data_IF_624921824919
#
_entry.id   IF_624921824919
#
_cell.length_a   1.000
_cell.length_b   1.000
_cell.length_c   1.000
_cell.angle_alpha   90.00
_cell.angle_beta   90.00
_cell.angle_gamma   90.00
#
_symmetry.space_group_name_H-M   'P 1'
#
loop_
_entity.id
_entity.type
_entity.pdbx_description
1 polymer ?
#
# COMPACT_ATOMS: atom_id res chain seq x y z
N UNK A 1 -10.44 8.38 12.24
CA UNK A 1 -9.88 9.57 11.10
C UNK A 1 -9.96 8.88 9.87
N UNK A 2 -10.75 10.19 9.34
CA UNK A 2 -10.86 9.70 7.41
C UNK A 2 -9.46 9.77 6.98
N UNK A 3 -8.94 8.61 6.92
CA UNK A 3 -7.84 8.32 5.81
C UNK A 3 -8.06 9.39 4.31
N UNK A 4 -7.15 9.82 4.01
CA UNK A 4 -7.37 10.96 2.84
C UNK A 4 -6.85 10.13 1.97
N UNK A 5 -7.85 10.08 0.68
CA UNK A 5 -7.84 9.33 -0.45
C UNK A 5 -6.36 9.33 -1.38
N UNK A 6 -5.99 8.58 -2.27
CA UNK A 6 -4.96 8.87 -2.59
C UNK A 6 -4.87 9.90 -3.52
N UNK A 7 -4.02 10.51 -3.58
CA UNK A 7 -3.55 11.49 -4.45
C UNK A 7 -3.04 10.91 -5.81
N UNK A 8 -3.74 10.22 -7.04
CA UNK A 8 -3.01 9.51 -7.78
C UNK A 8 -1.49 10.60 -9.00
N UNK A 9 -1.85 11.78 -8.61
CA UNK A 9 -0.56 12.57 -9.40
C UNK A 9 0.69 12.52 -8.67
N UNK A 10 0.32 12.34 -7.40
CA UNK A 10 1.62 12.00 -6.70
C UNK A 10 1.89 11.23 -6.60
N UNK A 11 1.37 9.65 -6.82
CA UNK A 11 1.74 8.48 -7.30
C UNK A 11 2.88 8.40 -8.57
N UNK A 12 2.31 9.28 -9.20
CA UNK A 12 3.14 9.38 -10.91
C UNK A 12 4.40 9.95 -10.78
N UNK A 13 4.38 10.98 -9.95
CA UNK A 13 5.12 11.80 -10.04
C UNK A 13 6.77 10.93 -9.34
N UNK A 14 5.91 10.81 -7.77
CA UNK A 14 6.77 9.72 -6.64
C UNK A 14 7.48 8.77 -7.08
N UNK A 15 7.08 7.92 -8.56
CA UNK A 15 7.30 6.70 -8.70
C UNK A 15 9.20 6.33 -9.03
N UNK A 16 9.55 5.35 -8.55
CA UNK A 16 10.75 4.85 -8.99
C UNK A 16 11.39 4.94 -10.59
N UNK A 17 10.18 4.66 -11.20
CA UNK A 17 10.31 4.98 -12.83
C UNK A 17 10.69 6.09 -12.84
N UNK A 18 9.85 7.47 -12.78
CA UNK A 18 9.92 8.46 -12.97
C UNK A 18 11.57 8.89 -12.12
N UNK A 19 12.26 8.82 -11.08
CA UNK A 19 13.13 9.13 -10.66
C UNK A 19 14.58 8.55 -11.44
N UNK A 20 14.36 7.59 -11.68
CA UNK A 20 14.93 6.87 -13.14
C UNK A 20 15.37 7.66 -14.20
N UNK A 21 14.42 8.22 -14.31
CA UNK A 21 14.03 8.95 -15.94
C UNK A 21 14.74 10.45 -15.45
N UNK A 22 14.38 11.20 -14.47
CA UNK A 22 15.01 12.36 -13.80
C UNK A 22 16.38 12.21 -13.96
N UNK A 23 17.21 11.32 -13.13
CA UNK A 23 18.36 10.80 -13.29
C UNK A 23 18.86 10.62 -14.73
N UNK A 24 18.46 9.88 -15.37
CA UNK A 24 18.75 9.88 -16.47
C UNK A 24 18.85 10.68 -17.72
N UNK A 25 17.75 12.03 -17.31
CA UNK A 25 17.84 13.23 -18.37
C UNK A 25 19.22 14.09 -17.99
N UNK A 26 19.23 14.05 -16.25
CA UNK A 26 20.26 14.80 -15.96
C UNK A 26 21.73 14.32 -16.59
N UNK A 27 22.17 12.84 -16.05
CA UNK A 27 23.24 12.38 -16.99
C UNK A 27 23.66 12.93 -18.42
N UNK A 28 22.58 12.37 -18.92
CA UNK A 28 22.95 12.34 -20.27
C UNK A 28 22.70 14.31 -20.56
N UNK A 29 21.73 15.28 -20.01
CA UNK A 29 22.10 16.58 -20.21
C UNK A 29 23.21 16.68 -20.00
N UNK A 30 24.28 16.47 -18.63
CA UNK A 30 25.10 16.80 -18.64
C UNK A 30 26.75 16.62 -19.37
N UNK A 31 26.68 15.19 -20.04
CA UNK A 31 27.58 14.53 -20.83
C UNK A 31 26.96 15.64 -22.24
N UNK A 32 26.09 15.53 -22.98
CA UNK A 32 25.93 16.67 -24.05
C UNK A 32 26.24 18.44 -23.93
N UNK A 33 26.42 18.72 -22.42
CA UNK A 33 26.46 19.72 -22.26
C UNK A 33 28.03 20.08 -22.56
N UNK A 34 29.36 19.41 -22.10
CA UNK A 34 30.52 19.14 -22.20
C UNK A 34 30.86 19.56 -23.95
N UNK A 35 30.57 18.60 -25.19
CA UNK A 35 31.14 19.06 -26.69
C UNK A 35 29.86 20.12 -27.42
N UNK A 36 28.53 20.32 -26.74
CA UNK A 36 27.55 21.37 -27.84
C UNK A 36 27.06 22.55 -26.61
N UNK A 37 27.57 22.49 -25.39
CA UNK A 37 26.96 23.41 -24.72
C UNK A 37 26.16 23.88 -23.57
N UNK A 38 25.61 24.34 -23.08
CA UNK A 38 24.68 24.47 -22.09
C UNK A 38 23.05 24.69 -22.35
N UNK A 39 22.91 25.35 -23.48
CA UNK A 39 21.37 24.95 -24.12
C UNK A 39 21.75 23.72 -24.80
N UNK A 40 22.25 22.93 -25.36
CA UNK A 40 22.00 21.70 -25.86
C UNK A 40 21.74 20.34 -24.29
N UNK A 41 22.62 20.70 -23.81
CA UNK A 41 22.09 20.00 -22.39
C UNK A 41 21.02 20.48 -21.88
N UNK A 42 20.45 21.13 -21.58
CA UNK A 42 19.30 21.72 -21.20
C UNK A 42 18.37 20.55 -21.83
N UNK A 43 18.25 20.32 -23.44
CA UNK A 43 17.08 19.39 -24.04
C UNK A 43 16.65 18.30 -23.13
N UNK A 44 17.22 17.63 -23.11
CA UNK A 44 16.90 16.21 -22.20
C UNK A 44 16.00 16.58 -21.15
N UNK A 45 16.58 17.54 -20.16
CA UNK A 45 15.60 17.87 -18.88
C UNK A 45 14.18 18.73 -19.10
N UNK A 46 14.57 19.50 -20.25
CA UNK A 46 13.24 19.89 -20.52
C UNK A 46 12.21 18.87 -21.25
N UNK A 47 12.58 17.93 -21.99
CA UNK A 47 12.08 17.12 -22.98
C UNK A 47 11.36 15.90 -21.47
N UNK A 48 12.06 15.87 -20.08
CA UNK A 48 11.47 14.85 -18.91
C UNK A 48 10.45 15.77 -18.49
N UNK A 49 11.08 17.10 -18.17
CA UNK A 49 9.86 17.85 -18.10
C UNK A 49 8.13 17.70 -18.66
N UNK A 50 8.08 18.12 -19.73
CA UNK A 50 7.12 17.91 -21.06
C UNK A 50 6.89 16.74 -20.59
N UNK A 51 7.28 15.60 -20.71
CA UNK A 51 6.89 14.37 -20.73
C UNK A 51 6.29 14.20 -19.64
N UNK A 52 6.69 14.51 -18.36
CA UNK A 52 5.69 14.43 -17.16
C UNK A 52 4.92 15.03 -16.88
N UNK A 53 4.63 16.42 -17.18
CA UNK A 53 3.40 16.89 -17.21
C UNK A 53 2.02 16.17 -18.08
N UNK A 54 2.55 15.72 -18.98
CA UNK A 54 1.95 15.17 -20.15
C UNK A 54 1.39 13.63 -19.40
N UNK A 55 2.66 12.66 -18.21
CA UNK A 55 2.30 11.71 -17.64
C UNK A 55 1.31 11.82 -16.74
N UNK A 56 0.89 13.14 -15.81
CA UNK A 56 0.30 13.49 -14.60
C UNK A 56 -0.57 14.05 -15.06
N UNK A 57 -1.02 14.01 -16.54
CA UNK A 57 -2.40 14.22 -17.32
C UNK A 57 -3.30 13.14 -17.30
N UNK A 58 -2.31 12.22 -18.18
CA UNK A 58 -2.79 11.13 -18.79
C UNK A 58 -2.82 9.89 -18.26
N UNK A 59 -2.03 9.60 -17.15
CA UNK A 59 -2.04 8.00 -16.11
C UNK A 59 -2.61 8.48 -15.15
N UNK A 60 -3.04 9.51 -14.63
CA UNK A 60 -4.23 9.13 -13.53
C UNK A 60 -5.60 8.79 -14.64
N UNK A 61 -6.08 8.74 -15.42
CA UNK A 61 -6.98 8.78 -15.94
C UNK A 61 -7.46 7.24 -16.55
N UNK A 62 -6.07 6.88 -16.39
CA UNK A 62 -6.07 5.46 -16.62
C UNK A 62 -6.69 4.00 -15.57
N UNK A 63 -7.72 3.75 -16.21
CA UNK A 63 -8.55 2.69 -15.21
C UNK A 63 -8.02 1.62 -14.56
N UNK A 64 -6.73 1.40 -15.19
CA UNK A 64 -5.63 -0.22 -14.63
C UNK A 64 -4.96 0.72 -13.23
N UNK A 65 -4.88 1.87 -13.61
CA UNK A 65 -3.42 2.83 -12.61
C UNK A 65 -4.15 3.02 -11.80
N UNK A 66 -5.66 3.30 -11.65
CA UNK A 66 -6.38 3.82 -10.38
C UNK A 66 -6.77 2.50 -9.73
N UNK A 67 -7.05 1.56 -10.36
CA UNK A 67 -7.23 0.04 -9.75
C UNK A 67 -5.68 -0.27 -8.62
N UNK A 68 -4.80 0.29 -9.17
CA UNK A 68 -3.82 -0.60 -8.69
C UNK A 68 -3.22 0.42 -7.76
N UNK A 69 -3.28 1.90 -7.60
CA UNK A 69 -3.06 2.60 -6.22
C UNK A 69 -4.38 2.38 -5.52
N UNK A 70 -5.71 1.97 -5.91
CA UNK A 70 -6.65 1.92 -5.00
C UNK A 70 -6.44 0.71 -4.40
N UNK A 71 -5.85 -0.10 -4.74
CA UNK A 71 -5.90 -1.77 -4.08
C UNK A 71 -4.47 -1.64 -3.18
N UNK A 72 -3.26 -0.98 -3.52
CA UNK A 72 -2.30 -0.66 -2.80
C UNK A 72 -2.97 0.35 -1.33
N UNK A 73 -3.31 1.37 -1.65
CA UNK A 73 -3.86 2.29 -1.04
C UNK A 73 -4.76 1.29 0.45
N UNK A 74 -5.92 0.68 -0.33
CA UNK A 74 -6.65 -0.19 0.39
C UNK A 74 -5.44 -1.64 1.63
N UNK A 75 -4.68 -2.06 0.59
CA UNK A 75 -4.22 -2.52 1.44
C UNK A 75 -2.97 -2.10 2.85
N UNK A 76 -2.47 -1.00 2.34
CA UNK A 76 -1.88 -0.37 3.29
C UNK A 76 -2.87 0.39 4.49
N UNK A 77 -4.11 0.47 4.56
CA UNK A 77 -4.90 0.77 5.07
C UNK A 77 -5.58 -0.11 5.97
N UNK A 78 -5.25 -1.48 5.32
CA UNK A 78 -6.19 -3.02 6.14
C UNK A 78 -4.83 -2.48 7.30
N UNK A 79 -3.68 -2.97 6.98
CA UNK A 79 -2.64 -2.96 7.74
C UNK A 79 -1.96 -2.19 8.51
N UNK A 80 -2.30 -0.85 8.15
CA UNK A 80 -2.18 0.01 9.31
C UNK A 80 -3.69 -0.37 10.70
N UNK A 81 -4.48 -1.03 9.89
CA UNK A 81 -5.84 -0.80 10.95
C UNK A 81 -5.46 -2.11 11.49
N UNK A 82 -4.60 -3.07 11.32
CA UNK A 82 -4.29 -4.38 11.95
C UNK A 82 -3.12 -4.00 13.08
N UNK A 83 -2.21 -3.55 12.82
CA UNK A 83 -1.63 -2.89 13.87
C UNK A 83 -1.98 -1.96 14.57
N UNK A 84 -2.94 -0.81 14.24
CA UNK A 84 -3.47 -0.28 15.50
C UNK A 84 -4.49 -1.27 16.33
N UNK A 85 -5.11 -2.20 16.28
CA UNK A 85 -6.35 -3.25 16.64
C UNK A 85 -4.81 -4.06 17.62
N UNK A 86 -3.71 -4.96 16.74
CA UNK A 86 -3.32 -5.54 17.42
C UNK A 86 -2.39 -4.97 19.19
N UNK A 87 -1.66 -3.79 18.41
CA UNK A 87 -1.15 -2.77 19.58
C UNK A 87 -2.17 -2.31 20.91
N UNK A 88 -3.44 -2.00 20.56
CA UNK A 88 -4.53 -2.52 21.43
C UNK A 88 -5.12 -3.58 22.26
N UNK A 89 -5.06 -4.51 21.22
CA UNK A 89 -5.23 -5.72 22.05
C UNK A 89 -4.27 -5.97 23.25
N UNK A 90 -3.04 -5.53 22.80
CA UNK A 90 -1.51 -6.18 23.57
C UNK A 90 -1.69 -4.67 24.74
N UNK A 91 -1.88 -3.70 24.78
CA UNK A 91 -2.05 -3.20 25.39
C UNK A 91 -3.15 -3.08 26.58
N UNK A 92 -4.36 -3.89 25.97
CA UNK A 92 -5.07 -4.11 27.51
C UNK A 92 -5.31 -5.37 27.84
N UNK A 93 -4.29 -6.23 27.08
CA UNK A 93 -4.28 -7.52 27.85
C UNK A 93 -3.07 -7.47 28.85
N UNK A 94 -2.50 -6.44 29.08
CA UNK A 94 -1.60 -6.28 29.77
C UNK A 94 -0.38 -6.82 30.18
N UNK A 95 -0.57 -7.60 31.78
CA UNK A 95 -0.10 -8.23 32.46
C UNK A 95 -0.59 -10.17 32.27
N UNK A 96 -1.96 -10.28 31.75
CA UNK A 96 -2.57 -11.52 31.33
C UNK A 96 -1.89 -11.77 29.83
N UNK A 97 -1.07 -13.05 29.88
CA UNK A 97 -0.80 -13.55 28.67
C UNK A 97 -1.98 -13.28 28.29
N UNK A 98 -1.68 -12.99 26.27
CA UNK A 98 -2.99 -13.21 25.31
C UNK A 98 -3.34 -14.53 25.11
N UNK A 99 -4.71 -15.00 25.12
CA UNK A 99 -5.24 -16.03 24.83
C UNK A 99 -4.72 -16.75 23.58
N UNK A 100 -3.55 -17.68 24.00
CA UNK A 100 -2.40 -18.57 22.88
C UNK A 100 -3.91 -18.60 22.19
N UNK A 101 -4.92 -19.94 22.16
CA UNK A 101 -5.72 -20.66 21.02
C UNK A 101 -6.25 -19.31 20.46
N UNK A 102 -7.05 -18.69 20.77
CA UNK A 102 -7.41 -17.25 19.55
C UNK A 102 -5.93 -16.54 19.17
N UNK A 103 -5.25 -16.24 19.62
CA UNK A 103 -3.93 -15.74 18.36
C UNK A 103 -3.31 -16.80 17.50
N UNK A 104 -3.25 -17.90 17.86
CA UNK A 104 -3.21 -19.09 17.24
C UNK A 104 -4.38 -19.13 15.66
N UNK A 105 -5.20 -19.31 16.26
CA UNK A 105 -6.51 -18.96 15.34
C UNK A 105 -6.78 -17.68 14.23
N UNK A 106 -6.30 -16.76 14.72
CA UNK A 106 -5.64 -15.29 13.59
C UNK A 106 -4.81 -15.79 13.20
N UNK A 107 -3.27 -15.98 13.72
CA UNK A 107 -2.27 -16.69 12.74
C UNK A 107 -2.36 -17.40 11.51
N UNK A 108 -3.03 -18.56 11.53
CA UNK A 108 -3.57 -19.50 10.44
C UNK A 108 -4.44 -18.78 9.72
N UNK A 109 -5.25 -17.97 10.28
CA UNK A 109 -6.62 -17.10 9.17
C UNK A 109 -5.85 -16.48 8.54
N UNK A 110 -4.84 -15.46 8.97
CA UNK A 110 -3.93 -14.65 8.25
C UNK A 110 -2.89 -15.64 7.02
N UNK A 111 -2.24 -16.35 7.86
CA UNK A 111 -1.10 -17.42 6.83
C UNK A 111 -2.00 -17.63 5.57
N UNK A 112 -3.14 -17.71 5.32
CA UNK A 112 -4.06 -18.92 4.66
C UNK A 112 -4.22 -17.68 3.65
N UNK A 113 -4.72 -16.39 4.45
CA UNK A 113 -5.16 -15.10 3.17
C UNK A 113 -3.89 -14.79 2.61
N UNK A 114 -2.92 -14.95 3.78
CA UNK A 114 -1.47 -14.24 2.34
C UNK A 114 -1.01 -15.77 1.84
N UNK A 115 -1.27 -16.99 1.68
CA UNK A 115 -1.05 -17.50 0.71
C UNK A 115 -2.14 -17.55 -0.53
N UNK A 116 -3.26 -16.73 -0.01
CA UNK A 116 -4.22 -16.85 -1.44
C UNK A 116 -3.75 -15.37 -2.06
N UNK A 117 -3.27 -14.47 -1.26
CA UNK A 117 -2.75 -13.38 -2.50
C UNK A 117 -1.52 -13.80 -3.35
N UNK A 118 -1.11 -14.89 -2.77
CA UNK A 118 0.41 -15.16 -3.50
C UNK A 118 -0.21 -15.81 -4.68
N UNK A 119 -1.22 -16.83 -4.62
CA UNK A 119 -1.91 -17.23 -5.64
C UNK A 119 -2.59 -16.56 -6.81
N UNK A 120 -3.14 -15.57 -5.94
CA UNK A 120 -4.43 -14.40 -7.08
C UNK A 120 -2.80 -13.83 -7.92
N UNK A 121 -1.45 -13.84 -7.04
CA UNK A 121 -0.70 -12.80 -8.04
C UNK A 121 -0.20 -13.68 -8.79
N UNK A 122 0.21 -14.72 -8.92
CA UNK A 122 0.65 -15.84 -9.72
C UNK A 122 -0.35 -16.31 -10.83
N UNK A 123 -1.33 -15.80 -11.22
CA UNK A 123 -2.23 -15.61 -12.18
C UNK A 123 -2.68 -16.90 -12.37
N UNK A 124 -2.71 -18.49 -11.65
CA UNK A 124 -2.58 -19.54 -11.34
C UNK A 124 -4.01 -20.11 -11.14
N UNK A 125 -5.15 -19.14 -10.84
CA UNK A 125 -6.26 -19.35 -9.71
C UNK A 125 -7.42 -18.67 -10.50
N UNK A 126 -8.92 -19.06 -10.39
CA UNK A 126 -10.12 -18.09 -10.46
C UNK A 126 -10.71 -17.33 -9.68
N UNK A 127 -9.19 -17.15 -8.58
CA UNK A 127 -9.75 -16.15 -7.81
C UNK A 127 -9.85 -14.85 -8.12
N UNK A 128 -10.46 -14.18 -7.82
CA UNK A 128 -10.63 -12.61 -7.82
C UNK A 128 -10.04 -11.72 -6.52
N UNK A 129 -8.84 -10.78 -7.14
CA UNK A 129 -8.31 -10.46 -6.02
C UNK A 129 -9.05 -9.66 -5.28
N UNK A 130 -10.53 -9.41 -5.42
CA UNK A 130 -11.79 -8.82 -4.34
C UNK A 130 -11.63 -9.82 -3.95
N UNK A 131 -11.97 -11.26 -4.28
CA UNK A 131 -12.54 -11.74 -3.24
C UNK A 131 -11.38 -12.38 -1.91
N UNK A 132 -10.30 -12.01 -2.01
CA UNK A 132 -9.28 -12.15 -1.35
C UNK A 132 -9.10 -10.93 -0.60
N UNK A 133 -9.48 -10.19 -0.87
CA UNK A 133 -9.54 -8.62 -0.01
C UNK A 133 -11.00 -8.74 1.25
N UNK A 134 -11.81 -9.64 0.65
CA UNK A 134 -13.02 -9.64 1.18
C UNK A 134 -12.61 -10.43 2.60
N UNK A 135 -11.89 -11.49 2.37
CA UNK A 135 -10.80 -12.92 3.22
C UNK A 135 -9.84 -11.77 4.35
N UNK A 136 -9.15 -11.16 3.51
CA UNK A 136 -8.17 -10.11 4.71
C UNK A 136 -9.83 -9.46 5.37
N UNK A 137 -10.55 -8.89 5.10
CA UNK A 137 -11.40 -8.20 5.89
C UNK A 137 -12.01 -8.91 6.80
N UNK A 138 -12.39 -10.07 6.66
CA UNK A 138 -12.88 -11.02 7.74
C UNK A 138 -11.53 -11.16 9.11
N UNK A 139 -10.19 -10.92 8.60
CA UNK A 139 -9.43 -11.17 9.80
C UNK A 139 -9.35 -10.05 10.59
N UNK A 140 -9.30 -8.96 9.69
CA UNK A 140 -9.79 -7.61 10.80
C UNK A 140 -11.06 -7.81 11.76
N UNK A 141 -11.62 -7.72 10.90
CA UNK A 141 -13.18 -8.49 12.11
C UNK A 141 -12.84 -8.84 12.96
N UNK A 142 -12.50 -10.12 12.55
CA UNK A 142 -12.18 -10.98 14.21
C UNK A 142 -11.07 -10.49 14.99
N UNK A 143 -10.52 -9.57 14.55
CA UNK A 143 -9.46 -8.65 15.54
C UNK A 143 -10.11 -7.60 16.52
N UNK A 144 -10.90 -6.95 15.41
CA UNK A 144 -12.38 -5.79 16.32
C UNK A 144 -13.15 -6.70 17.27
N UNK A 145 -13.24 -7.55 16.87
CA UNK A 145 -14.57 -8.56 17.94
C UNK A 145 -13.53 -8.71 18.81
N UNK A 146 -12.25 -9.18 19.10
CA UNK A 146 -11.64 -9.75 20.00
C UNK A 146 -11.36 -8.72 21.09
N UNK A 147 -10.71 -7.54 20.36
CA UNK A 147 -10.80 -6.35 21.44
C UNK A 147 -12.15 -6.16 21.74
N UNK A 148 -13.28 -6.19 21.11
CA UNK A 148 -14.43 -5.58 21.63
C UNK A 148 -14.39 -6.54 22.88
N UNK A 149 -14.35 -7.82 22.57
CA UNK A 149 -14.87 -8.91 23.65
C UNK A 149 -13.93 -8.70 24.94
N UNK A 150 -12.29 -8.20 25.00
CA UNK A 150 -11.27 -7.40 25.83
C UNK A 150 -12.18 -6.32 26.91
N UNK A 151 -12.40 -5.57 26.06
CA UNK A 151 -13.39 -4.46 26.69
C UNK A 151 -14.79 -4.41 27.28
N UNK A 152 -15.19 -5.57 27.01
CA UNK A 152 -16.66 -5.60 27.76
C UNK A 152 -15.95 -6.51 29.36
N UNK A 153 -15.02 -7.10 28.74
CA UNK A 153 -14.72 -7.98 30.15
C UNK A 153 -13.91 -7.06 31.30
N UNK A 154 -13.43 -6.13 30.59
CA UNK A 154 -12.59 -5.39 31.66
C UNK A 154 -13.63 -4.40 32.42
N UNK A 155 -15.05 -4.04 31.81
CA UNK A 155 -15.83 -3.29 32.84
C UNK A 155 -16.89 -4.16 33.07
N UNK A 156 -16.77 -5.24 32.89
CA UNK A 156 -17.50 -6.79 33.80
C UNK A 156 -16.50 -6.66 35.41
N UNK A 157 -15.44 -6.46 35.27
CA UNK A 157 -14.07 -6.96 36.41
C UNK A 157 -14.26 -5.66 37.30
N UNK A 158 -15.07 -4.33 36.83
CA UNK A 158 -14.47 -3.00 37.87
C UNK A 158 -16.02 -2.60 38.38
#
# INVERSE_FOLDING_TARGET
MAEAKPSYVREVLTSQTNLYAFLGSLAVGALLSIPFGFAVGAVPLIAFAAGDILAALHIPSLPTFREKVDRRWRANVRQASREQLMTEIQKRSGKRALPVPTLRTYQRMYERVQSLYQRADSGHGRLAWRDVEQLDEVTLEYLAMWLALLVMNDRAES
#
